data_IF_254913442703
#
_entry.id   IF_254913442703
#
_cell.length_a   1.000
_cell.length_b   1.000
_cell.length_c   1.000
_cell.angle_alpha   90.00
_cell.angle_beta   90.00
_cell.angle_gamma   90.00
#
_symmetry.space_group_name_H-M   'P 1'
#
loop_
_entity.id
_entity.type
_entity.pdbx_description
1 polymer ?
#
# COMPACT_ATOMS: atom_id res chain seq x y z
N UNK A 1 -3.87 -4.82 -9.04
CA UNK A 1 -2.44 -4.76 -9.38
C UNK A 1 -3.02 -6.10 -10.93
N UNK A 2 -3.35 -5.20 -12.39
CA UNK A 2 -3.58 -5.53 -13.61
C UNK A 2 -2.80 -6.26 -13.83
N UNK A 3 -1.97 -6.56 -13.14
CA UNK A 3 -0.71 -7.79 -13.97
C UNK A 3 -0.83 -9.01 -13.40
N UNK A 4 -1.67 -9.10 -12.20
CA UNK A 4 -1.95 -10.92 -11.77
C UNK A 4 -3.04 -11.22 -12.35
N UNK A 5 -2.73 -12.34 -12.67
CA UNK A 5 -4.53 -12.88 -13.46
C UNK A 5 -5.21 -13.15 -12.86
N UNK A 6 -6.43 -13.09 -12.72
CA UNK A 6 -7.93 -13.45 -12.06
C UNK A 6 -7.51 -14.84 -10.99
N UNK A 7 -7.10 -15.95 -12.21
CA UNK A 7 -6.82 -16.92 -11.77
C UNK A 7 -5.92 -17.80 -10.78
N UNK A 8 -5.01 -16.65 -10.55
CA UNK A 8 -3.56 -16.55 -9.39
C UNK A 8 -3.83 -16.10 -8.37
N UNK A 9 -5.00 -14.75 -8.54
CA UNK A 9 -5.83 -15.01 -7.01
C UNK A 9 -6.91 -15.68 -6.51
N UNK A 10 -7.24 -16.37 -7.06
CA UNK A 10 -8.58 -17.34 -6.55
C UNK A 10 -8.33 -18.15 -5.54
N UNK A 11 -7.06 -18.49 -5.65
CA UNK A 11 -6.20 -19.70 -4.29
C UNK A 11 -5.64 -18.59 -3.32
N UNK A 12 -5.03 -17.35 -3.38
CA UNK A 12 -5.05 -16.58 -2.62
C UNK A 12 -5.95 -16.09 -2.06
N UNK A 13 -6.95 -15.16 -2.58
CA UNK A 13 -7.72 -14.45 -2.22
C UNK A 13 -8.75 -15.01 -0.70
N UNK A 14 -8.84 -16.39 -0.73
CA UNK A 14 -9.69 -16.31 0.54
C UNK A 14 -8.56 -16.92 1.72
N UNK A 15 -7.00 -17.07 1.96
CA UNK A 15 -6.48 -16.70 2.73
C UNK A 15 -5.59 -15.55 2.91
N UNK A 16 -6.58 -14.16 2.20
CA UNK A 16 -5.44 -12.98 2.43
C UNK A 16 -6.92 -12.44 3.15
N UNK A 17 -8.54 -13.36 2.92
CA UNK A 17 -9.34 -12.39 3.49
C UNK A 17 -9.03 -13.45 4.70
N UNK A 18 -9.00 -14.03 5.35
CA UNK A 18 -8.80 -15.13 6.75
C UNK A 18 -8.18 -14.33 7.52
N UNK A 19 -6.32 -13.97 6.94
CA UNK A 19 -5.62 -13.09 7.22
C UNK A 19 -6.20 -11.72 8.00
N UNK A 20 -7.09 -11.00 7.14
CA UNK A 20 -7.45 -9.72 7.23
C UNK A 20 -8.72 -9.48 8.26
N UNK A 21 -9.50 -10.43 8.44
CA UNK A 21 -10.16 -11.01 9.78
C UNK A 21 -9.34 -10.68 11.06
N UNK A 22 -8.67 -11.81 11.06
CA UNK A 22 -7.28 -11.73 12.32
C UNK A 22 -6.84 -10.46 12.35
N UNK A 23 -6.85 -9.77 11.81
CA UNK A 23 -5.86 -8.52 11.49
C UNK A 23 -6.86 -7.31 12.55
N UNK A 24 -8.31 -7.40 11.70
CA UNK A 24 -9.41 -6.54 12.68
C UNK A 24 -9.75 -7.08 13.77
N UNK A 25 -9.71 -8.01 14.19
CA UNK A 25 -10.12 -8.47 15.50
C UNK A 25 -8.74 -8.28 16.38
N UNK A 26 -7.56 -8.82 15.86
CA UNK A 26 -6.72 -8.41 17.12
C UNK A 26 -6.45 -6.85 16.87
N UNK A 27 -6.86 -6.02 16.18
CA UNK A 27 -6.49 -4.61 16.19
C UNK A 27 -7.46 -3.66 16.99
N UNK A 28 -8.42 -4.44 17.32
CA UNK A 28 -9.24 -3.72 18.36
C UNK A 28 -9.28 -4.25 19.82
N UNK A 29 -8.29 -5.09 20.06
CA UNK A 29 -8.18 -5.66 21.54
C UNK A 29 -6.77 -4.77 21.65
N UNK A 30 -6.14 -3.56 21.01
CA UNK A 30 -5.28 -2.66 21.22
C UNK A 30 -5.42 -1.00 21.48
N UNK A 31 -7.22 -1.09 21.41
CA UNK A 31 -7.61 0.56 22.30
C UNK A 31 -7.71 1.66 21.01
N UNK A 32 -6.81 1.61 20.16
CA UNK A 32 -6.28 2.72 19.64
C UNK A 32 -6.45 2.42 17.82
N UNK A 33 -6.98 3.10 17.42
CA UNK A 33 -7.74 2.78 15.56
C UNK A 33 -6.48 3.16 14.82
N UNK A 34 -4.91 3.48 15.43
CA UNK A 34 -3.74 3.20 14.79
C UNK A 34 -3.49 1.87 14.91
N UNK A 35 -3.60 0.53 15.50
CA UNK A 35 -3.25 0.15 15.87
C UNK A 35 -3.32 -1.12 14.38
N UNK A 36 -4.03 -1.31 13.91
CA UNK A 36 -3.94 -2.24 12.48
C UNK A 36 -2.40 -1.78 11.52
N UNK A 37 -2.11 -0.44 11.32
CA UNK A 37 -0.50 -0.65 10.89
C UNK A 37 0.22 -1.28 11.49
N UNK A 38 0.38 -1.42 12.64
CA UNK A 38 1.33 -2.13 13.00
C UNK A 38 1.66 -3.96 12.61
N UNK A 39 -0.01 -4.63 13.16
CA UNK A 39 -0.05 -5.56 12.70
C UNK A 39 -0.46 -6.05 10.42
N UNK A 40 -0.71 -5.14 10.34
CA UNK A 40 -0.09 -5.15 8.59
C UNK A 40 1.39 -5.41 8.33
N UNK A 41 2.14 -4.41 8.98
CA UNK A 41 3.42 -4.35 8.63
C UNK A 41 4.24 -5.21 9.21
N UNK A 42 3.91 -6.11 10.16
CA UNK A 42 3.76 -7.58 10.79
C UNK A 42 3.63 -8.63 9.52
N UNK A 43 2.35 -8.53 9.50
CA UNK A 43 1.89 -9.53 8.54
C UNK A 43 2.87 -9.91 7.34
N UNK A 44 2.76 -8.14 6.91
CA UNK A 44 3.48 -8.08 5.29
C UNK A 44 5.12 -8.64 5.18
N UNK A 45 5.38 -7.83 6.20
CA UNK A 45 7.04 -8.39 6.69
C UNK A 45 7.62 -9.89 6.80
N UNK A 46 6.18 -10.69 7.50
CA UNK A 46 6.64 -11.61 8.25
C UNK A 46 6.61 -12.49 6.95
N UNK A 47 5.03 -12.37 6.22
CA UNK A 47 4.94 -12.94 4.80
C UNK A 47 5.88 -13.35 3.51
N UNK A 48 6.52 -12.02 3.47
CA UNK A 48 7.77 -11.47 2.57
C UNK A 48 8.68 -12.10 2.83
N UNK A 49 9.13 -12.42 4.42
CA UNK A 49 10.40 -12.93 4.76
C UNK A 49 10.56 -14.73 4.62
N UNK A 50 9.06 -14.69 4.79
CA UNK A 50 9.06 -16.54 4.57
C UNK A 50 9.20 -17.04 3.60
N UNK A 51 8.42 -16.01 2.43
CA UNK A 51 8.11 -16.09 0.87
C UNK A 51 9.74 -16.40 0.49
N UNK A 52 10.64 -15.33 0.66
CA UNK A 52 12.18 -15.58 0.37
C UNK A 52 12.67 -16.51 1.07
N UNK A 53 12.88 -16.87 2.18
CA UNK A 53 13.52 -18.52 2.60
C UNK A 53 12.89 -19.27 2.01
N UNK A 54 11.58 -19.54 1.64
CA UNK A 54 11.01 -21.17 0.89
C UNK A 54 11.54 -21.14 -0.14
N UNK A 55 12.06 -19.71 -1.03
CA UNK A 55 12.12 -19.48 -2.53
C UNK A 55 13.86 -19.82 -2.98
N UNK A 56 14.40 -19.36 -1.69
CA UNK A 56 15.96 -19.03 -1.86
C UNK A 56 17.29 -19.34 -1.30
N UNK A 57 16.03 -19.82 0.30
CA UNK A 57 17.07 -20.17 1.13
C UNK A 57 17.67 -19.13 2.33
N UNK A 58 18.16 -18.52 1.40
CA UNK A 58 19.10 -17.07 2.13
C UNK A 58 18.88 -16.07 1.36
N UNK A 59 18.74 -14.36 2.59
CA UNK A 59 19.00 -13.10 2.04
C UNK A 59 20.15 -12.61 0.92
N UNK A 60 19.85 -12.14 -0.17
CA UNK A 60 20.64 -11.31 -0.98
C UNK A 60 20.92 -9.54 -1.37
N UNK A 61 21.27 -9.40 -1.50
CA UNK A 61 21.45 -7.76 -1.73
C UNK A 61 20.44 -7.77 -2.95
N UNK A 62 20.50 -8.16 -3.87
CA UNK A 62 19.37 -8.04 -5.28
C UNK A 62 17.69 -8.33 -4.74
N UNK A 63 17.35 -9.64 -4.46
CA UNK A 63 16.45 -9.81 -3.01
C UNK A 63 15.76 -8.84 -1.98
N UNK A 64 16.59 -7.98 -1.98
CA UNK A 64 16.83 -6.55 -0.86
C UNK A 64 16.04 -5.54 -1.56
N UNK A 65 16.97 -5.30 -2.73
CA UNK A 65 16.20 -4.22 -3.81
C UNK A 65 15.06 -4.47 -4.27
N UNK A 66 14.89 -5.53 -4.93
CA UNK A 66 13.75 -6.37 -5.32
C UNK A 66 12.48 -5.61 -4.47
N UNK A 67 12.70 -5.98 -2.97
CA UNK A 67 11.34 -6.40 -2.41
C UNK A 67 11.49 -4.88 -1.61
N UNK A 68 12.51 -4.19 -1.54
CA UNK A 68 12.00 -2.58 -1.31
C UNK A 68 11.49 -2.40 -2.68
N UNK A 69 11.68 -2.12 -3.89
CA UNK A 69 10.97 -1.55 -5.11
C UNK A 69 9.64 -2.35 -5.33
N UNK A 70 9.52 -3.36 -4.81
CA UNK A 70 8.09 -3.64 -4.63
C UNK A 70 7.09 -3.11 -3.62
N UNK A 71 7.82 -3.19 -2.25
CA UNK A 71 6.59 -2.38 -1.29
C UNK A 71 6.79 -0.79 -1.47
N UNK A 72 7.65 0.19 -2.53
CA UNK A 72 7.63 1.36 -2.88
C UNK A 72 6.35 1.18 -3.95
N UNK A 73 6.30 0.66 -4.35
CA UNK A 73 5.62 0.72 -5.88
C UNK A 73 4.39 0.40 -5.48
N UNK A 74 4.21 -0.37 -4.18
CA UNK A 74 2.72 -0.69 -3.14
C UNK A 74 2.31 0.33 -2.57
N UNK A 75 3.19 1.18 -2.75
CA UNK A 75 2.93 2.53 -1.34
C UNK A 75 2.32 3.44 -2.99
N UNK A 76 2.89 3.68 -3.89
CA UNK A 76 2.60 4.14 -5.09
C UNK A 76 1.26 4.09 -5.61
N UNK A 77 0.79 2.96 -5.41
CA UNK A 77 -0.54 2.37 -5.67
C UNK A 77 -2.01 2.59 -4.95
N UNK A 78 -1.17 2.87 -3.60
CA UNK A 78 -2.39 3.46 -2.52
C UNK A 78 -2.43 4.50 -2.73
N UNK A 79 -1.52 5.97 -3.12
CA UNK A 79 -1.17 7.20 -3.24
C UNK A 79 -2.72 7.55 -4.44
N UNK A 80 -1.86 6.70 -5.41
CA UNK A 80 -2.27 6.73 -7.14
C UNK A 80 -4.05 6.55 -7.15
N UNK A 81 -4.54 5.48 -6.61
CA UNK A 81 -5.93 5.26 -6.88
C UNK A 81 -6.56 5.16 -5.57
N UNK A 82 -6.29 5.84 -4.77
CA UNK A 82 -7.00 6.05 -3.73
C UNK A 82 -6.84 7.08 -3.17
N UNK A 83 -5.70 7.45 -2.57
CA UNK A 83 -5.47 9.11 -1.91
C UNK A 83 -5.65 10.18 -2.34
N UNK A 84 -5.36 10.08 -3.95
CA UNK A 84 -4.97 11.49 -4.84
C UNK A 84 -6.83 11.75 -4.83
N UNK A 85 -7.57 10.68 -5.01
CA UNK A 85 -9.12 10.79 -5.11
C UNK A 85 -9.88 11.54 -3.69
N UNK A 86 -9.10 11.17 -2.99
CA UNK A 86 -9.53 11.84 -1.50
C UNK A 86 -9.33 12.75 -1.23
N UNK A 87 -8.08 13.40 -1.81
CA UNK A 87 -7.42 14.55 -1.90
C UNK A 87 -8.03 15.65 -2.55
N UNK A 88 -8.42 15.38 -4.03
CA UNK A 88 -9.20 16.00 -4.64
C UNK A 88 -10.64 16.50 -3.84
N UNK A 89 -11.23 15.04 -3.35
CA UNK A 89 -12.56 15.94 -2.59
C UNK A 89 -12.12 16.67 -1.57
N UNK A 90 -11.13 16.75 -0.68
CA UNK A 90 -10.68 17.58 0.36
C UNK A 90 -10.43 19.05 -0.34
N UNK A 91 -9.35 18.72 -1.33
CA UNK A 91 -9.12 20.05 -2.23
C UNK A 91 -11.02 20.74 -2.98
N UNK A 92 -11.65 19.80 -2.92
CA UNK A 92 -13.48 20.89 -3.54
C UNK A 92 -13.99 21.31 -2.52
N UNK A 93 -13.52 20.75 -1.14
CA UNK A 93 -14.12 20.92 0.28
C UNK A 93 -13.91 22.26 0.88
N UNK A 94 -12.12 21.96 0.99
CA UNK A 94 -11.24 22.92 1.96
C UNK A 94 -10.70 24.36 0.90
N UNK A 95 -11.04 24.11 -0.34
CA UNK A 95 -9.26 24.88 -1.21
C UNK A 95 -8.12 24.23 -0.99
N UNK A 96 -7.33 24.18 -2.18
CA UNK A 96 -5.89 24.11 -2.32
C UNK A 96 -4.71 25.02 -1.93
N UNK A 97 -3.51 24.83 -2.31
CA UNK A 97 -2.49 25.86 -1.98
C UNK A 97 -3.02 26.65 -2.63
N UNK A 98 -3.18 27.77 -2.48
CA UNK A 98 -3.33 29.15 -3.28
C UNK A 98 -2.06 29.32 -4.71
N UNK A 99 -0.75 29.37 -4.32
CA UNK A 99 0.12 29.18 -5.36
C UNK A 99 0.19 27.74 -5.93
N UNK A 100 -0.22 27.08 -6.14
CA UNK A 100 -0.42 25.82 -7.19
C UNK A 100 -1.15 26.40 -7.97
N UNK A 101 -2.38 27.13 -7.95
CA UNK A 101 -2.93 28.22 -9.34
C UNK A 101 -2.57 28.58 -9.60
N UNK A 102 -1.10 29.81 -9.13
CA UNK A 102 -1.00 30.81 -9.74
C UNK A 102 0.78 29.67 -10.72
N UNK A 103 1.12 28.73 -10.12
CA UNK A 103 2.26 28.32 -11.04
C UNK A 103 1.72 28.01 -12.53
N UNK A 104 0.36 26.89 -12.37
CA UNK A 104 -0.47 26.47 -13.52
C UNK A 104 -0.94 27.48 -14.53
N UNK A 105 -1.09 28.78 -13.98
CA UNK A 105 -1.28 29.98 -14.73
C UNK A 105 0.20 30.52 -15.78
N UNK A 106 0.77 30.38 -14.86
CA UNK A 106 2.41 30.96 -15.45
C UNK A 106 2.92 29.39 -16.19
N UNK A 107 2.77 28.29 -16.13
CA UNK A 107 2.66 27.36 -17.25
C UNK A 107 2.32 27.61 -18.61
N UNK A 108 0.70 27.89 -18.42
CA UNK A 108 -0.19 28.06 -19.62
C UNK A 108 0.17 29.20 -20.34
N UNK A 109 0.81 30.36 -19.84
CA UNK A 109 1.34 31.25 -20.82
C UNK A 109 3.06 31.48 -21.27
N UNK A 110 3.49 30.17 -20.93
CA UNK A 110 4.69 29.92 -21.70
C UNK A 110 4.73 28.95 -22.39
#
# INVERSE_FOLDING_TARGET
MPYIAPKDRKELDPLIDQLAEKIVKQSKDYGNDGAFAGLINYACTRLTLKVIKMLFGQMRYWILALVRGNFEEMSFEFRRRLGDKYEDKQIEKNGDVDLYKEFEDDIKKG
#
